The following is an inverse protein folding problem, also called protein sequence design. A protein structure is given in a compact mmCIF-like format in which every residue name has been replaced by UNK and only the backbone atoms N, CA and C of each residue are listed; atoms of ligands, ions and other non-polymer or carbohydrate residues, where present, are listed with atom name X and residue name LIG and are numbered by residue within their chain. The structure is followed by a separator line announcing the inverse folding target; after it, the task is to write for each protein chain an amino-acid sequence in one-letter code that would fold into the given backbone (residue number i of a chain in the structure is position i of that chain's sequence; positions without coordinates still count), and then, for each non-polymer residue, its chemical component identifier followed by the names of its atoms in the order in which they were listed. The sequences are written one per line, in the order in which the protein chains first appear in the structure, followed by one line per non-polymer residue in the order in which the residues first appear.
data_IF_497877412948
#
_entry.id   IF_497877412948
#
_cell.length_a   1.000
_cell.length_b   1.000
_cell.length_c   1.000
_cell.angle_alpha   90.00
_cell.angle_beta   90.00
_cell.angle_gamma   90.00
#
_symmetry.space_group_name_H-M   'P 1'
#
loop_
_entity.id
_entity.type
_entity.pdbx_description
1 polymer ?
#
# COMPACT_ATOMS: atom_id res chain seq x y z
N UNK A 1 0.55 8.81 -27.39
CA UNK A 1 0.95 8.35 -26.88
C UNK A 1 2.96 9.15 -26.65
N UNK A 2 3.33 9.85 -25.49
CA UNK A 2 4.82 10.30 -25.72
C UNK A 2 5.12 9.32 -24.51
N UNK A 3 6.46 8.47 -25.04
CA UNK A 3 7.37 8.36 -24.15
C UNK A 3 8.23 9.35 -23.68
N UNK A 4 8.59 9.42 -22.04
CA UNK A 4 9.20 9.95 -21.37
C UNK A 4 10.48 9.59 -21.30
N UNK A 5 11.75 10.38 -21.46
CA UNK A 5 13.20 9.80 -21.30
C UNK A 5 13.27 9.98 -20.04
N UNK A 6 13.99 8.91 -19.65
CA UNK A 6 14.62 8.53 -17.74
C UNK A 6 15.43 10.23 -16.95
N UNK A 7 15.57 10.76 -17.87
CA UNK A 7 16.02 12.54 -17.49
C UNK A 7 14.54 12.91 -17.08
N UNK A 8 13.94 13.00 -17.96
CA UNK A 8 12.97 13.79 -17.63
C UNK A 8 11.74 13.35 -16.10
N UNK A 9 11.71 12.12 -15.78
CA UNK A 9 11.06 11.50 -15.17
C UNK A 9 11.21 12.26 -13.68
N UNK A 10 12.35 12.86 -13.11
CA UNK A 10 12.49 13.62 -11.75
C UNK A 10 11.97 14.68 -11.99
N UNK A 11 11.69 15.66 -13.20
CA UNK A 11 10.74 16.74 -12.91
C UNK A 11 9.38 16.47 -13.77
N UNK A 12 9.09 15.75 -13.86
CA UNK A 12 7.24 15.32 -13.35
C UNK A 12 6.79 15.05 -12.57
N UNK A 13 8.13 14.31 -11.41
CA UNK A 13 7.72 14.04 -10.45
C UNK A 13 7.70 15.06 -9.33
N UNK A 14 8.66 15.98 -9.38
CA UNK A 14 9.04 17.20 -9.07
C UNK A 14 8.21 18.32 -8.74
N UNK A 15 7.16 18.13 -10.04
CA UNK A 15 6.04 18.92 -10.67
C UNK A 15 4.82 18.50 -10.60
N UNK A 16 4.27 18.02 -9.12
CA UNK A 16 2.83 17.28 -8.87
C UNK A 16 1.76 18.56 -9.17
N UNK A 17 1.87 19.45 -8.98
CA UNK A 17 0.64 20.43 -10.01
C UNK A 17 0.70 20.84 -10.75
N UNK A 18 1.44 20.24 -12.13
CA UNK A 18 1.53 20.43 -13.37
C UNK A 18 1.22 18.98 -13.91
N UNK A 19 1.85 18.21 -13.21
CA UNK A 19 1.32 16.67 -13.86
C UNK A 19 0.56 15.98 -12.10
N UNK A 20 -0.50 15.74 -12.98
CA UNK A 20 -1.63 14.74 -11.86
C UNK A 20 -1.66 13.32 -12.56
N UNK A 21 -2.22 12.72 -11.15
CA UNK A 21 -2.39 10.84 -11.61
C UNK A 21 -3.70 11.12 -12.34
N UNK A 22 -3.82 10.19 -13.49
CA UNK A 22 -5.33 10.08 -14.36
C UNK A 22 -6.25 9.91 -13.53
N UNK A 23 -7.32 11.15 -13.51
CA UNK A 23 -8.72 10.05 -13.35
C UNK A 23 -8.78 9.15 -13.89
N UNK A 24 -9.36 8.33 -12.68
CA UNK A 24 -9.85 6.76 -13.10
C UNK A 24 -11.41 6.79 -13.61
N UNK A 25 -11.60 6.47 -14.79
CA UNK A 25 -12.33 6.55 -16.10
C UNK A 25 -13.88 6.16 -15.46
N UNK A 26 -13.45 5.02 -14.55
CA UNK A 26 -14.47 4.54 -13.72
C UNK A 26 -14.56 5.13 -12.00
N UNK A 27 -15.39 6.09 -11.35
CA UNK A 27 -15.51 6.22 -10.35
C UNK A 27 -15.53 4.96 -9.07
N UNK A 28 -16.19 4.19 -9.49
CA UNK A 28 -15.97 2.83 -8.66
C UNK A 28 -14.77 1.97 -8.08
N UNK A 29 -13.31 2.72 -8.56
CA UNK A 29 -12.28 2.51 -8.12
C UNK A 29 -12.24 3.02 -6.83
N UNK A 30 -12.31 4.24 -6.66
CA UNK A 30 -12.80 5.10 -5.46
C UNK A 30 -13.07 4.34 -3.88
N UNK A 31 -13.89 3.24 -4.64
CA UNK A 31 -14.58 2.63 -3.49
C UNK A 31 -13.55 1.68 -2.46
N UNK A 32 -12.39 1.19 -3.36
CA UNK A 32 -11.49 0.44 -3.12
C UNK A 32 -10.95 1.32 -1.77
N UNK A 33 -10.19 2.51 -1.89
CA UNK A 33 -9.18 3.15 -1.32
C UNK A 33 -9.20 4.11 -2.41
N UNK A 34 -9.73 5.34 -1.47
CA UNK A 34 -8.91 6.66 -1.88
C UNK A 34 -7.52 6.82 -1.32
N UNK A 35 -7.86 7.57 -0.15
CA UNK A 35 -6.63 7.58 0.55
C UNK A 35 -5.46 8.83 -0.28
N UNK A 36 -4.21 8.62 0.37
CA UNK A 36 -2.77 9.82 0.29
C UNK A 36 -3.07 9.07 -0.95
N UNK A 37 -3.02 8.29 -1.57
CA UNK A 37 -2.69 7.48 -3.30
C UNK A 37 -3.73 8.30 -4.07
N UNK A 38 -4.86 8.82 -3.97
CA UNK A 38 -5.62 9.63 -4.97
C UNK A 38 -5.49 10.70 -4.45
N UNK A 39 -4.97 11.68 -3.93
CA UNK A 39 -5.42 13.11 -3.31
C UNK A 39 -3.94 13.73 -4.32
N UNK A 40 -3.83 14.74 -4.57
CA UNK A 40 -3.28 15.72 -5.59
C UNK A 40 -2.98 17.14 -4.64
N UNK A 41 -2.33 17.96 -4.70
CA UNK A 41 -1.70 19.01 -4.87
C UNK A 41 -2.13 19.41 -3.08
N UNK A 42 -2.62 20.58 -2.65
CA UNK A 42 -2.55 20.74 -1.03
C UNK A 42 -3.48 19.68 -0.64
N UNK A 43 -4.36 19.13 -1.08
CA UNK A 43 -5.28 17.79 -0.13
C UNK A 43 -4.15 16.93 0.44
N UNK A 44 -3.12 16.38 -1.07
CA UNK A 44 -1.77 15.32 -0.82
C UNK A 44 -0.64 15.79 0.19
N UNK A 45 -0.52 17.59 0.01
CA UNK A 45 0.69 18.32 0.93
C UNK A 45 -0.26 18.00 2.48
N UNK A 46 -1.37 17.89 2.36
CA UNK A 46 -1.92 18.03 3.96
C UNK A 46 -1.92 16.77 4.60
N UNK A 47 -2.10 15.73 3.85
CA UNK A 47 -2.36 14.34 3.76
C UNK A 47 -0.84 13.64 4.28
N UNK A 48 -0.10 13.75 3.41
CA UNK A 48 1.34 13.72 3.46
C UNK A 48 1.73 14.04 4.85
N UNK A 49 1.84 15.56 5.25
CA UNK A 49 2.08 16.19 6.46
C UNK A 49 1.80 15.30 7.82
N UNK A 50 0.91 14.73 7.68
CA UNK A 50 0.15 14.64 8.79
C UNK A 50 0.55 13.03 9.27
N UNK A 51 0.54 11.86 8.17
CA UNK A 51 0.64 10.38 8.33
C UNK A 51 2.34 10.63 8.01
N UNK A 52 3.06 11.28 7.66
CA UNK A 52 5.22 11.30 7.79
C UNK A 52 5.78 11.00 9.07
N UNK A 53 5.05 11.55 10.18
CA UNK A 53 5.23 10.54 11.82
C UNK A 53 5.60 9.18 11.61
N UNK A 54 4.02 8.68 11.34
CA UNK A 54 3.58 7.05 11.66
C UNK A 54 4.78 6.02 10.47
N UNK A 55 5.40 6.72 9.63
CA UNK A 55 6.32 5.94 8.64
C UNK A 55 7.62 6.54 9.06
N UNK A 56 7.95 6.66 10.05
CA UNK A 56 9.37 7.03 10.68
C UNK A 56 10.25 5.78 10.90
N UNK A 57 10.86 5.46 10.80
CA UNK A 57 11.77 4.55 11.00
C UNK A 57 11.76 3.82 12.60
N UNK A 58 11.62 4.57 13.20
CA UNK A 58 11.91 4.28 14.75
C UNK A 58 9.98 3.69 15.07
N UNK A 59 9.41 3.71 14.44
CA UNK A 59 7.90 3.05 14.52
C UNK A 59 7.65 1.71 13.86
N UNK A 60 8.91 1.39 13.04
CA UNK A 60 8.63 0.07 12.11
C UNK A 60 9.35 -1.04 12.72
N UNK A 61 9.61 -0.95 14.07
CA UNK A 61 10.41 -1.84 15.17
C UNK A 61 9.54 -3.62 14.91
N UNK A 62 10.23 -4.60 15.15
CA UNK A 62 9.24 -5.96 15.75
C UNK A 62 9.28 -6.77 13.98
N UNK A 63 10.30 -7.29 13.47
CA UNK A 63 9.49 -8.81 13.62
C UNK A 63 10.52 -10.43 12.69
N UNK A 64 10.97 -11.67 13.70
CA UNK A 64 11.26 -12.46 13.04
C UNK A 64 10.71 -13.37 13.85
N UNK A 65 9.56 -14.42 12.59
CA UNK A 65 9.62 -16.19 12.63
C UNK A 65 8.61 -16.45 11.77
N UNK A 66 8.60 -16.61 10.41
CA UNK A 66 7.72 -17.79 9.97
C UNK A 66 8.88 -19.08 9.42
N UNK A 67 9.23 -19.56 10.04
CA UNK A 67 10.77 -20.64 9.96
C UNK A 67 9.60 -22.01 10.27
N UNK A 68 9.04 -22.68 9.36
CA UNK A 68 8.09 -23.82 9.72
C UNK A 68 9.19 -25.40 10.18
N UNK A 69 8.70 -25.32 10.78
CA UNK A 69 10.23 -26.83 11.13
C UNK A 69 10.08 -27.97 10.69
N UNK A 70 11.07 -28.94 10.60
CA UNK A 70 12.25 -29.62 10.11
C UNK A 70 11.37 -30.07 8.77
N UNK A 71 11.77 -30.38 7.72
CA UNK A 71 11.81 -30.84 6.43
C UNK A 71 11.72 -30.11 5.06
N UNK A 72 12.03 -31.12 3.67
CA UNK A 72 11.39 -30.58 2.46
C UNK A 72 10.09 -30.70 2.02
N UNK A 73 9.67 -29.52 2.21
CA UNK A 73 8.18 -29.70 1.14
C UNK A 73 7.63 -28.78 0.33
N UNK A 74 7.32 -29.43 -1.15
CA UNK A 74 6.63 -28.28 -1.86
C UNK A 74 5.33 -27.78 -1.42
N UNK A 75 5.76 -26.33 -1.41
CA UNK A 75 5.10 -24.95 -1.07
C UNK A 75 4.14 -24.01 -2.13
N UNK A 76 3.14 -23.95 -2.09
CA UNK A 76 2.75 -22.81 -2.57
C UNK A 76 3.04 -21.35 -1.69
N UNK A 77 3.95 -20.37 -2.33
CA UNK A 77 4.06 -19.51 -1.66
C UNK A 77 3.26 -18.37 -1.47
N UNK A 78 2.49 -17.98 -2.47
CA UNK A 78 1.57 -16.79 -3.19
C UNK A 78 0.72 -16.94 -1.33
N UNK A 79 -0.29 -17.93 -1.12
CA UNK A 79 -1.25 -17.70 -0.05
C UNK A 79 -0.12 -17.39 0.99
N UNK A 80 0.99 -18.44 1.36
CA UNK A 80 2.10 -17.87 2.29
C UNK A 80 2.44 -16.45 2.77
N UNK A 81 2.46 -15.73 1.74
CA UNK A 81 3.21 -14.64 2.03
C UNK A 81 1.97 -13.63 1.77
N UNK A 82 0.85 -13.60 1.22
CA UNK A 82 -0.54 -13.40 1.58
C UNK A 82 -0.71 -12.84 3.13
N UNK A 83 -0.81 -14.07 3.81
CA UNK A 83 -0.94 -14.34 4.95
C UNK A 83 -0.26 -13.77 5.79
N UNK A 84 1.19 -13.48 5.64
CA UNK A 84 2.47 -13.32 6.48
C UNK A 84 1.97 -11.47 6.47
N UNK A 85 1.98 -11.00 5.42
CA UNK A 85 2.00 -9.64 4.88
C UNK A 85 0.93 -8.92 5.28
N UNK A 86 -0.51 -9.48 5.38
CA UNK A 86 -1.62 -9.20 6.07
C UNK A 86 -1.15 -9.39 7.70
N UNK A 87 -0.64 -10.34 8.49
CA UNK A 87 0.05 -10.24 9.39
C UNK A 87 0.62 -9.17 10.37
N UNK A 88 1.32 -8.78 9.36
CA UNK A 88 2.72 -7.89 9.77
C UNK A 88 1.76 -6.66 9.52
N UNK A 89 1.21 -5.85 8.72
CA UNK A 89 0.37 -4.67 8.81
C UNK A 89 -0.82 -4.63 9.54
N UNK A 90 -1.41 -5.87 9.28
CA UNK A 90 -2.59 -5.68 11.05
C UNK A 90 -1.82 -5.31 11.86
N UNK A 91 -0.57 -5.84 12.63
CA UNK A 91 -0.20 -5.58 14.01
C UNK A 91 0.37 -3.83 13.81
N UNK A 92 1.56 -4.17 12.65
CA UNK A 92 2.47 -2.60 12.55
C UNK A 92 1.19 -1.54 12.23
N UNK A 93 0.46 -1.24 11.33
CA UNK A 93 -0.23 -0.30 10.69
C UNK A 93 -1.19 -0.13 12.08
N UNK A 94 -1.95 -1.53 12.86
CA UNK A 94 -2.88 -1.43 13.49
C UNK A 94 -2.85 -1.67 14.91
N UNK A 95 -2.09 -1.75 15.08
CA UNK A 95 -1.90 -2.45 16.26
C UNK A 95 -3.00 -3.79 16.55
N UNK A 96 -3.30 -4.41 15.73
CA UNK A 96 -4.39 -5.94 15.88
C UNK A 96 -3.71 -6.96 15.29
N UNK A 97 -4.35 -8.27 15.69
CA UNK A 97 -4.48 -9.57 14.82
C UNK A 97 -4.48 -9.78 13.47
N UNK A 98 -3.85 -10.57 12.80
CA UNK A 98 -4.48 -10.86 11.57
C UNK A 98 -5.97 -10.86 11.38
N UNK A 99 -6.14 -11.98 12.20
CA UNK A 99 -7.58 -12.50 12.57
C UNK A 99 -8.84 -11.03 13.08
N UNK A 100 -8.18 -10.08 13.48
CA UNK A 100 -8.96 -8.62 13.35
C UNK A 100 -9.37 -8.21 12.10
N UNK A 101 -8.42 -8.25 11.55
CA UNK A 101 -8.08 -7.68 10.13
C UNK A 101 -8.37 -8.35 9.15
N UNK A 102 -8.24 -9.51 8.83
CA UNK A 102 -8.70 -10.76 8.08
C UNK A 102 -9.87 -10.75 7.11
N UNK A 103 -11.03 -10.00 7.83
CA UNK A 103 -12.37 -9.96 6.84
C UNK A 103 -12.22 -8.60 6.02
N UNK A 104 -11.81 -7.71 6.32
CA UNK A 104 -11.03 -6.64 5.67
C UNK A 104 -10.36 -6.49 4.13
N UNK A 105 -9.00 -7.31 4.42
CA UNK A 105 -8.54 -8.05 3.46
C UNK A 105 -9.27 -8.67 2.72
N UNK A 106 -10.32 -10.22 3.09
CA UNK A 106 -11.36 -10.26 2.32
C UNK A 106 -11.59 -9.82 1.32
N UNK A 107 -12.77 -9.10 1.76
CA UNK A 107 -13.51 -7.70 1.30
C UNK A 107 -12.69 -7.04 0.15
N UNK A 108 -11.79 -6.60 0.77
CA UNK A 108 -10.61 -5.75 -0.46
C UNK A 108 -10.43 -6.58 -1.43
N UNK A 109 -9.92 -7.51 -1.41
CA UNK A 109 -10.11 -8.93 -2.40
C UNK A 109 -10.95 -8.52 -3.32
N UNK A 110 -12.01 -8.78 -3.31
CA UNK A 110 -13.40 -9.17 -3.46
C UNK A 110 -13.47 -8.25 -4.50
N UNK A 111 -13.43 -6.53 -3.54
CA UNK A 111 -13.48 -5.32 -4.42
C UNK A 111 -12.43 -4.66 -5.28
N UNK A 112 -11.25 -5.42 -5.37
CA UNK A 112 -10.46 -5.59 -6.00
C UNK A 112 -10.55 -6.34 -7.72
N UNK A 113 -11.17 -7.54 -7.36
CA UNK A 113 -11.84 -8.40 -8.16
C UNK A 113 -12.79 -7.52 -9.63
N UNK A 114 -13.62 -7.10 -8.76
CA UNK A 114 -14.94 -6.23 -9.40
C UNK A 114 -13.83 -5.11 -10.39
N UNK A 115 -13.07 -4.19 -9.46
CA UNK A 115 -12.43 -3.11 -10.57
C UNK A 115 -11.20 -3.61 -11.41
N UNK A 116 -11.06 -4.94 -10.83
CA UNK A 116 -10.14 -5.39 -12.28
C UNK A 116 -10.91 -5.71 -13.52
N UNK A 117 -12.46 -6.44 -12.95
CA UNK A 117 -13.29 -6.55 -14.53
C UNK A 117 -14.08 -5.36 -15.15
N UNK A 118 -13.49 -4.15 -14.56
CA UNK A 118 -14.40 -3.53 -14.93
C UNK A 118 -13.25 -2.08 -15.73
N UNK A 119 -12.33 -2.61 -15.26
CA UNK A 119 -10.90 -1.78 -15.74
C UNK A 119 -10.74 -2.04 -17.22
N UNK A 120 -10.99 -3.50 -17.85
CA UNK A 120 -11.36 -3.53 -19.03
C UNK A 120 -12.34 -2.72 -19.94
N UNK A 121 -13.32 -2.29 -19.07
CA UNK A 121 -14.48 -1.86 -19.94
C UNK A 121 -14.38 -0.13 -19.83
N UNK A 122 -15.50 -0.03 -20.59
CA UNK A 122 -15.77 1.65 -21.00
C UNK A 122 -16.67 2.07 -20.22
N UNK A 123 -16.32 3.23 -19.18
CA UNK A 123 -17.28 3.22 -18.31
C UNK A 123 -18.36 3.95 -18.75
N UNK A 124 -19.91 3.56 -18.33
CA UNK A 124 -20.98 4.42 -18.66
C UNK A 124 -21.35 4.87 -17.56
N UNK A 125 -20.88 6.53 -17.89
CA UNK A 125 -21.94 7.31 -16.74
C UNK A 125 -23.12 6.60 -16.15
N UNK A 126 -23.46 7.23 -14.69
CA UNK A 126 -24.20 6.41 -14.33
C UNK A 126 -24.65 4.93 -14.14
N UNK A 127 -23.93 4.15 -14.75
CA UNK A 127 -23.74 3.03 -14.64
C UNK A 127 -23.55 2.33 -13.03
N UNK A 128 -22.55 3.11 -12.71
CA UNK A 128 -22.54 2.64 -10.92
C UNK A 128 -24.03 2.89 -10.10
N UNK A 129 -24.55 3.40 -10.41
CA UNK A 129 -26.24 3.24 -9.93
C UNK A 129 -27.28 2.11 -10.13
N UNK A 130 -26.71 1.18 -11.09
CA UNK A 130 -27.62 0.62 -11.99
C UNK A 130 -27.72 -0.44 -10.72
N UNK A 131 -28.75 -1.47 -10.34
CA UNK A 131 -28.78 -2.23 -9.70
C UNK A 131 -27.92 -4.02 -10.29
N UNK A 132 -27.03 -3.62 -10.88
CA UNK A 132 -26.05 -4.98 -10.98
C UNK A 132 -25.43 -5.75 -9.90
N UNK A 133 -25.12 -7.05 -9.80
CA UNK A 133 -24.28 -8.04 -9.07
C UNK A 133 -23.44 -7.05 -8.55
N UNK A 134 -22.44 -6.87 -9.53
CA UNK A 134 -21.42 -6.15 -8.89
C UNK A 134 -21.40 -4.77 -8.00
N UNK A 135 -22.25 -3.90 -9.09
CA UNK A 135 -22.84 -3.20 -7.86
C UNK A 135 -22.91 -2.79 -6.93
N UNK A 136 -24.16 -3.54 -6.24
CA UNK A 136 -24.66 -4.18 -5.24
C UNK A 136 -23.85 -4.66 -4.26
N UNK A 137 -22.59 -5.72 -4.45
CA UNK A 137 -21.43 -7.07 -3.56
C UNK A 137 -20.52 -5.39 -3.71
N UNK A 138 -20.51 -4.32 -4.33
CA UNK A 138 -18.92 -3.47 -4.71
C UNK A 138 -19.97 -2.50 -3.26
N UNK A 139 -21.02 -1.85 -2.99
CA UNK A 139 -22.38 -1.40 -2.02
C UNK A 139 -22.06 -1.94 -0.46
N UNK A 140 -21.85 -3.07 -1.04
CA UNK A 140 -22.20 -4.16 0.45
C UNK A 140 -20.79 -4.31 1.36
N UNK A 141 -19.73 -4.51 0.75
CA UNK A 141 -18.38 -4.89 0.82
C UNK A 141 -17.74 -3.34 1.07
N UNK A 142 -18.19 -2.52 0.48
CA UNK A 142 -17.62 -0.94 1.01
C UNK A 142 -17.88 -0.33 2.06
N UNK A 143 -19.02 -0.73 2.17
CA UNK A 143 -19.78 -0.33 3.79
C UNK A 143 -19.56 -1.32 4.87
N UNK A 144 -19.53 -2.48 4.62
CA UNK A 144 -18.44 -3.80 5.82
C UNK A 144 -17.23 -3.12 6.09
N UNK A 145 -16.91 -3.13 4.91
CA UNK A 145 -15.04 -1.91 5.51
C UNK A 145 -15.05 -0.84 6.23
N UNK A 146 -15.44 0.26 5.51
CA UNK A 146 -15.77 1.35 6.28
C UNK A 146 -16.60 1.15 7.73
N UNK A 147 -17.13 0.18 7.84
CA UNK A 147 -17.95 0.25 9.75
C UNK A 147 -17.00 -0.99 10.49
N UNK A 148 -16.34 -1.23 9.83
CA UNK A 148 -15.15 -2.41 10.77
C UNK A 148 -14.06 -1.32 10.98
N UNK A 149 -13.27 -0.84 9.62
CA UNK A 149 -12.42 0.22 10.64
C UNK A 149 -12.64 1.74 10.89
N UNK A 150 -14.06 2.19 10.89
CA UNK A 150 -14.50 3.30 11.89
C UNK A 150 -14.52 2.83 13.04
N UNK A 151 -15.28 1.42 13.40
CA UNK A 151 -15.10 0.72 14.59
C UNK A 151 -13.75 0.90 15.41
N UNK A 152 -12.39 0.34 14.45
CA UNK A 152 -11.35 0.81 15.26
C UNK A 152 -11.02 1.94 15.73
N UNK A 153 -10.81 2.99 15.14
CA UNK A 153 -11.22 4.29 14.99
C UNK A 153 -11.63 5.15 16.55
N UNK A 154 -13.07 4.68 16.22
CA UNK A 154 -13.97 5.02 17.50
C UNK A 154 -13.34 4.68 18.96
N UNK A 155 -12.73 3.23 18.72
CA UNK A 155 -12.34 2.48 20.22
C UNK A 155 -11.15 3.48 20.52
N UNK A 156 -10.41 3.62 19.46
CA UNK A 156 -9.13 4.51 20.41
C UNK A 156 -9.30 5.93 20.10
N UNK A 157 -10.33 6.44 19.65
CA UNK A 157 -10.64 8.08 19.82
C UNK A 157 -11.46 7.39 22.14
N UNK A 158 -12.28 6.62 22.08
CA UNK A 158 -13.19 6.58 23.53
C UNK A 158 -11.82 6.06 24.32
N UNK A 159 -10.75 5.73 23.88
CA UNK A 159 -9.66 5.20 25.03
C UNK A 159 -8.74 6.43 25.33
N UNK A 160 -8.66 7.55 23.84
CA UNK A 160 -7.90 8.72 24.80
C UNK A 160 -8.69 9.59 25.19
N UNK A 161 -9.83 9.93 25.15
CA UNK A 161 -10.97 10.46 25.75
C UNK A 161 -10.83 9.76 27.53
N UNK A 162 -10.65 8.38 27.76
CA UNK A 162 -10.33 7.73 28.53
C UNK A 162 -9.10 8.43 29.39
N UNK A 163 -7.64 9.54 28.68
CA UNK A 163 -6.90 9.32 29.47
C UNK A 163 -5.53 8.53 28.67
N UNK A 164 -6.06 7.44 28.33
CA UNK A 164 -4.54 6.39 27.35
C UNK A 164 -4.56 7.36 26.07
N UNK A 165 -3.27 6.93 26.05
CA UNK A 165 -2.64 6.98 24.65
C UNK A 165 -2.83 6.15 23.56
N UNK A 166 -2.87 7.38 22.21
CA UNK A 166 -3.26 6.09 21.11
C UNK A 166 -2.75 5.52 20.63
N UNK A 167 -1.48 4.59 21.04
CA UNK A 167 -0.69 3.78 20.61
C UNK A 167 0.14 4.01 19.42
N UNK A 168 1.72 2.94 19.65
CA UNK A 168 2.64 3.56 19.03
C UNK A 168 2.46 3.30 17.30
N UNK A 169 1.20 2.19 17.04
CA UNK A 169 1.23 1.69 15.65
C UNK A 169 1.05 3.14 14.71
N UNK A 170 0.77 3.15 13.09
CA UNK A 170 0.70 4.40 12.51
C UNK A 170 -1.03 4.10 12.48
N UNK A 171 -1.91 3.86 12.95
CA UNK A 171 -2.92 4.23 13.14
C UNK A 171 -2.68 5.17 14.67
N UNK A 172 -2.13 4.78 15.48
CA UNK A 172 -2.04 5.64 17.08
C UNK A 172 -1.13 7.07 16.43
N UNK A 173 -0.38 6.86 15.80
CA UNK A 173 0.55 8.10 15.58
C UNK A 173 -0.21 8.84 14.34
N UNK A 174 -1.23 8.20 13.65
CA UNK A 174 -1.42 9.05 12.42
C UNK A 174 -2.98 9.95 13.07
N UNK A 175 -3.14 9.05 14.07
CA UNK A 175 -4.54 9.88 14.94
C UNK A 175 -3.83 11.39 15.99
N UNK A 176 -2.96 10.99 16.62
CA UNK A 176 -1.66 11.91 17.32
C UNK A 176 -1.64 12.79 16.87
N UNK A 177 -0.68 12.34 15.40
CA UNK A 177 -0.32 13.71 14.44
C UNK A 177 -1.27 14.58 13.80
N UNK A 178 -2.73 13.99 13.98
CA UNK A 178 -4.13 14.55 13.41
C UNK A 178 -4.43 15.31 14.84
N UNK A 179 -4.58 15.53 15.32
CA UNK A 179 -5.03 15.87 16.92
C UNK A 179 -3.67 17.41 17.15
N UNK A 180 -2.78 16.53 16.85
CA UNK A 180 -1.79 17.79 17.13
C UNK A 180 -1.82 18.98 16.15
N UNK A 181 -2.03 18.91 14.90
CA UNK A 181 -1.91 19.67 13.74
C UNK A 181 -3.10 20.33 13.80
N UNK A 182 -4.86 20.01 14.41
CA UNK A 182 -5.85 20.52 14.73
C UNK A 182 -5.38 21.52 16.38
N UNK A 183 -4.57 21.18 17.11
CA UNK A 183 -4.75 22.09 18.43
C UNK A 183 -3.59 23.31 17.68
N UNK A 184 -2.58 23.03 17.33
CA UNK A 184 -1.10 23.93 17.23
C UNK A 184 -2.00 25.00 15.94
N UNK A 185 -2.91 24.69 15.35
CA UNK A 185 -3.83 25.75 13.94
C UNK A 185 -4.92 26.22 14.94
N UNK A 186 -5.41 25.83 15.57
CA UNK A 186 -6.92 26.39 16.46
C UNK A 186 -7.69 25.88 15.30
N UNK A 187 -7.55 25.09 14.84
CA UNK A 187 -8.82 24.83 13.42
C UNK A 187 -8.83 23.46 13.02
N UNK A 188 -10.05 22.52 12.98
CA UNK A 188 -10.55 21.49 12.41
C UNK A 188 -10.19 21.37 10.88
N UNK A 189 -9.87 22.37 9.76
CA UNK A 189 -9.70 22.47 9.01
C UNK A 189 -8.90 22.01 8.68
N UNK A 190 -7.41 22.40 9.26
CA UNK A 190 -6.22 21.64 9.33
C UNK A 190 -6.08 20.39 9.51
N UNK A 191 -6.67 19.43 10.06
CA UNK A 191 -6.88 18.20 10.38
C UNK A 191 -7.31 17.84 9.56
N UNK A 192 -7.39 16.20 8.97
CA UNK A 192 -8.17 15.40 8.63
C UNK A 192 -9.43 14.96 9.25
N UNK A 193 -10.68 14.32 8.31
CA UNK A 193 -11.91 14.07 8.74
C UNK A 193 -11.97 12.74 9.11
N UNK A 194 -12.74 11.96 10.24
CA UNK A 194 -12.91 11.11 10.32
C UNK A 194 -12.88 9.92 8.98
N UNK A 195 -13.66 10.50 8.36
CA UNK A 195 -14.10 9.85 6.63
C UNK A 195 -12.24 9.60 6.01
N UNK A 196 -11.65 10.73 5.95
CA UNK A 196 -10.68 10.69 5.05
C UNK A 196 -9.79 10.25 5.98
N UNK A 197 -10.05 10.01 7.75
CA UNK A 197 -8.82 8.96 8.50
C UNK A 197 -9.19 7.33 7.92
N UNK A 198 -10.20 7.16 7.74
CA UNK A 198 -10.84 5.81 7.60
C UNK A 198 -10.17 5.85 5.77
N UNK A 199 -10.65 6.16 4.81
CA UNK A 199 -9.72 6.09 3.83
C UNK A 199 -8.23 5.68 3.26
N UNK A 200 -7.40 6.76 4.47
CA UNK A 200 -6.04 5.95 4.43
C UNK A 200 -5.94 4.85 5.12
N UNK A 201 -6.61 4.41 6.41
CA UNK A 201 -6.74 3.12 7.05
C UNK A 201 -7.03 2.09 5.88
N UNK A 202 -7.90 2.13 4.85
CA UNK A 202 -8.51 1.57 3.57
C UNK A 202 -6.95 1.43 2.51
N UNK A 203 -6.38 2.50 2.70
CA UNK A 203 -5.49 2.22 1.60
C UNK A 203 -4.19 1.58 2.35
N UNK A 204 -3.72 1.62 3.78
CA UNK A 204 -2.80 0.77 4.24
C UNK A 204 -3.15 -0.71 4.23
N UNK A 205 -4.56 -1.07 4.51
CA UNK A 205 -4.81 -2.12 4.30
C UNK A 205 -4.70 -3.11 2.97
N UNK A 206 -5.15 -2.33 1.97
CA UNK A 206 -4.72 -2.82 0.75
C UNK A 206 -3.08 -2.92 0.09
N UNK A 207 -2.78 -1.36 0.26
CA UNK A 207 -1.37 -1.64 -0.35
C UNK A 207 -0.40 -1.70 0.52
N UNK A 208 -0.36 -1.91 1.92
CA UNK A 208 0.88 -2.92 2.33
C UNK A 208 0.34 -4.43 2.38
N UNK A 209 -0.32 -5.11 2.06
CA UNK A 209 -0.42 -6.21 1.75
C UNK A 209 -0.34 -6.81 0.47
N UNK A 210 -1.25 -6.46 -0.33
CA UNK A 210 -1.18 -7.21 -1.94
C UNK A 210 0.50 -6.98 -2.71
N UNK A 211 0.63 -5.50 -2.75
CA UNK A 211 1.89 -5.55 -3.23
C UNK A 211 3.51 -5.96 -2.66
N UNK A 212 3.42 -5.71 -0.88
CA UNK A 212 4.60 -6.75 -0.68
C UNK A 212 4.35 -8.10 -0.86
N UNK A 213 3.30 -8.85 -1.12
CA UNK A 213 3.21 -10.26 -1.11
C UNK A 213 3.36 -10.26 -2.71
N UNK A 214 3.13 -9.68 -3.45
CA UNK A 214 3.76 -10.65 -5.03
C UNK A 214 5.32 -9.98 -5.11
N UNK A 215 5.76 -8.68 -4.62
CA UNK A 215 6.86 -8.45 -4.41
C UNK A 215 8.30 -9.69 -3.73
N UNK A 216 7.53 -10.14 -2.71
CA UNK A 216 8.05 -11.14 -1.61
C UNK A 216 8.48 -12.77 -2.69
N UNK A 217 6.92 -12.77 -3.60
CA UNK A 217 6.78 -14.21 -4.48
C UNK A 217 7.87 -14.17 -6.00
N UNK A 218 7.87 -12.88 -6.10
CA UNK A 218 8.63 -12.59 -7.02
C UNK A 218 10.44 -12.41 -6.98
N UNK A 219 10.54 -11.90 -6.18
CA UNK A 219 11.85 -12.37 -5.16
C UNK A 219 12.46 -13.57 -4.98
N UNK A 220 11.46 -14.45 -4.51
CA UNK A 220 11.61 -15.95 -4.48
C UNK A 220 12.03 -16.80 -5.99
N UNK A 221 10.85 -16.76 -7.08
CA UNK A 221 11.24 -16.71 -8.37
C UNK A 221 12.59 -16.59 -8.69
N UNK A 222 12.71 -15.48 -8.46
CA UNK A 222 13.64 -14.74 -9.03
C UNK A 222 15.15 -15.40 -8.54
N UNK A 223 15.28 -15.10 -7.21
CA UNK A 223 16.47 -15.72 -6.29
C UNK A 223 16.32 -17.69 -6.82
N UNK A 224 15.41 -18.25 -7.02
CA UNK A 224 15.41 -19.78 -7.45
C UNK A 224 16.17 -20.01 -8.19
N UNK A 225 15.95 -18.61 -9.93
CA UNK A 225 16.71 -18.71 -11.17
C UNK A 225 18.00 -18.82 -10.87
N UNK A 226 18.46 -17.30 -9.83
CA UNK A 226 19.93 -17.12 -9.71
C UNK A 226 20.45 -17.69 -8.64
N UNK A 227 20.95 -18.77 -8.46
CA UNK A 227 21.80 -19.38 -7.33
C UNK A 227 22.95 -18.48 -6.85
N UNK A 228 23.39 -17.97 -7.57
CA UNK A 228 24.71 -17.44 -7.40
C UNK A 228 24.44 -15.75 -6.57
N UNK A 229 23.60 -15.50 -6.79
CA UNK A 229 23.16 -14.14 -6.12
C UNK A 229 21.94 -15.20 -4.60
N UNK A 230 21.49 -15.91 -4.90
CA UNK A 230 20.81 -16.69 -4.01
C UNK A 230 21.94 -16.98 -2.40
N UNK A 231 22.98 -16.98 -2.91
CA UNK A 231 24.19 -17.95 -2.27
C UNK A 231 24.69 -16.05 -1.79
N UNK A 232 25.02 -15.70 -2.29
CA UNK A 232 25.53 -14.25 -1.60
C UNK A 232 24.39 -13.42 -0.90
N UNK A 233 23.33 -13.35 -0.94
CA UNK A 233 22.56 -12.69 -0.45
C UNK A 233 22.27 -13.74 1.38
N UNK A 234 22.76 -15.13 1.48
CA UNK A 234 22.72 -15.83 2.38
C UNK A 234 23.41 -15.78 2.91
N UNK A 235 25.15 -15.25 2.31
CA UNK A 235 26.13 -15.18 3.20
C UNK A 235 26.25 -13.69 3.75
N UNK A 236 25.55 -13.03 3.23
CA UNK A 236 25.61 -11.77 3.42
C UNK A 236 24.92 -11.99 5.07
N UNK A 237 23.80 -12.17 4.85
CA UNK A 237 22.59 -12.25 6.31
C UNK A 237 23.16 -13.70 7.05
N UNK A 238 24.22 -14.19 7.00
CA UNK A 238 24.86 -15.37 7.86
C UNK A 238 26.27 -14.11 8.59
N UNK A 239 26.64 -13.54 7.97
CA UNK A 239 27.67 -12.30 8.28
C UNK A 239 27.52 -11.11 8.89
N UNK A 240 26.57 -11.03 8.70
CA UNK A 240 25.54 -9.96 9.35
C UNK A 240 24.72 -10.36 10.56
N UNK A 241 24.42 -11.13 10.70
CA UNK A 241 23.79 -11.61 11.95
C UNK A 241 24.05 -13.23 12.30
N UNK A 242 24.89 -14.32 11.92
CA UNK A 242 25.36 -15.22 12.46
C UNK A 242 23.52 -16.29 12.48
N UNK A 243 23.24 -16.80 13.16
CA UNK A 243 22.03 -17.18 14.02
C UNK A 243 21.09 -16.69 14.51
N UNK A 244 20.97 -15.45 15.25
CA UNK A 244 20.54 -14.40 15.81
C UNK A 244 19.36 -13.95 15.15
N UNK A 245 18.38 -13.31 16.02
CA UNK A 245 17.89 -12.38 14.91
C UNK A 245 18.45 -11.24 14.75
N UNK A 246 18.05 -10.83 13.68
CA UNK A 246 18.42 -9.64 13.26
C UNK A 246 17.83 -8.54 14.05
N UNK A 247 18.49 -7.63 14.37
CA UNK A 247 18.31 -6.28 15.32
C UNK A 247 17.76 -5.16 13.97
N UNK A 248 16.45 -4.49 13.94
CA UNK A 248 16.46 -3.41 13.49
C UNK A 248 17.29 -2.58 12.50
N UNK A 249 18.03 -2.12 13.55
CA UNK A 249 19.02 -1.39 13.35
C UNK A 249 20.43 -1.60 12.55
N UNK A 250 20.63 -2.87 12.51
CA UNK A 250 21.57 -3.88 11.77
C UNK A 250 21.08 -4.36 10.15
N UNK A 251 19.50 -4.07 9.54
CA UNK A 251 19.06 -4.56 8.35
C UNK A 251 19.72 -3.27 7.44
N UNK A 252 20.24 -2.66 8.10
CA UNK A 252 21.30 -1.47 7.62
C UNK A 252 22.72 -2.03 6.44
N UNK A 253 23.01 -2.74 7.31
CA UNK A 253 23.91 -3.83 6.52
C UNK A 253 23.81 -4.78 5.69
N UNK A 254 22.85 -4.90 5.15
CA UNK A 254 22.27 -5.93 4.33
C UNK A 254 22.64 -5.48 2.79
N UNK A 255 23.55 -5.13 2.44
CA UNK A 255 23.91 -4.08 0.94
C UNK A 255 22.87 -5.19 0.05
N UNK A 256 23.39 -6.32 -0.14
CA UNK A 256 23.79 -7.23 -1.37
C UNK A 256 21.55 -7.36 -1.12
N UNK A 257 20.89 -7.36 -0.54
CA UNK A 257 19.90 -8.15 -0.29
C UNK A 257 19.00 -6.26 -0.56
N UNK A 258 19.55 -5.02 0.04
CA UNK A 258 19.16 -3.94 -0.12
C UNK A 258 18.94 -3.25 -1.85
N UNK A 259 19.93 -3.49 -2.12
CA UNK A 259 20.31 -3.36 -3.89
C UNK A 259 19.82 -4.36 -4.65
N UNK A 260 19.36 -5.66 -4.33
CA UNK A 260 18.54 -6.64 -4.83
C UNK A 260 17.11 -6.57 -5.02
N UNK A 261 16.36 -5.49 -3.91
CA UNK A 261 15.11 -4.63 -3.55
C UNK A 261 14.80 -3.98 -4.62
N UNK A 262 16.12 -2.89 -4.95
CA UNK A 262 15.78 -1.69 -5.83
C UNK A 262 15.55 -2.40 -7.60
N UNK A 263 16.84 -3.50 -7.71
CA UNK A 263 17.08 -3.91 -8.99
C UNK A 263 15.42 -4.57 -9.67
N UNK A 264 14.90 -5.48 -8.38
CA UNK A 264 13.43 -6.11 -8.78
C UNK A 264 12.47 -5.45 -9.00
N UNK A 265 12.44 -4.33 -8.51
CA UNK A 265 11.09 -3.26 -8.70
C UNK A 265 11.32 -2.68 -10.33
N UNK A 266 12.47 -2.31 -10.66
CA UNK A 266 12.79 -1.59 -11.87
C UNK A 266 12.67 -2.70 -12.72
N UNK A 267 12.78 -4.20 -12.81
CA UNK A 267 13.15 -4.86 -13.73
C UNK A 267 11.70 -5.74 -14.04
N UNK A 268 10.71 -6.01 -13.32
CA UNK A 268 9.21 -6.85 -13.33
C UNK A 268 8.41 -5.47 -13.48
N UNK A 269 8.23 -4.18 -13.36
CA UNK A 269 7.22 -3.16 -13.21
C UNK A 269 6.38 -3.86 -12.39
N UNK A 270 6.76 -4.09 -11.16
CA UNK A 270 5.67 -4.15 -9.99
C UNK A 270 4.43 -3.21 -9.87
N UNK A 271 5.21 -1.90 -10.19
CA UNK A 271 4.28 -0.07 -10.26
C UNK A 271 4.47 0.08 -11.62
N UNK A 272 3.98 0.14 -12.24
CA UNK A 272 3.41 1.12 -13.47
C UNK A 272 2.78 2.46 -12.97
N UNK A 273 3.35 3.34 -12.87
CA UNK A 273 3.10 4.87 -12.89
C UNK A 273 2.74 5.74 -14.19
N UNK A 274 1.80 6.37 -13.80
CA UNK A 274 1.42 7.58 -15.12
C UNK A 274 0.68 8.63 -14.30
N UNK A 275 1.31 10.04 -15.00
CA UNK A 275 0.46 11.54 -15.16
C UNK A 275 0.26 11.80 -16.29
N UNK A 276 -0.99 12.97 -16.11
CA UNK A 276 -1.25 13.36 -17.06
C UNK A 276 -1.23 14.72 -16.71
N UNK A 277 -0.28 15.46 -18.21
CA UNK A 277 0.03 17.28 -18.40
C UNK A 277 -1.26 18.04 -18.45
N UNK A 278 -1.17 18.96 -17.88
CA UNK A 278 -2.44 19.51 -18.09
C UNK A 278 -2.70 20.80 -18.98
N UNK A 279 -2.12 20.23 -20.58
CA UNK A 279 -2.12 20.78 -22.11
C UNK A 279 -2.33 20.03 -22.79
N UNK A 280 -2.48 18.78 -22.70
CA UNK A 280 -3.13 17.23 -23.41
C UNK A 280 -4.12 16.20 -22.96
N UNK A 281 -4.85 16.75 -23.28
CA UNK A 281 -6.03 15.55 -22.82
C UNK A 281 -6.09 14.58 -24.32
N UNK A 282 -5.58 13.78 -23.80
CA UNK A 282 -5.48 12.20 -24.13
C UNK A 282 -4.55 10.81 -23.66
N UNK A 283 -5.63 10.08 -22.83
CA UNK A 283 -5.42 8.44 -22.60
C UNK A 283 -4.56 8.54 -21.26
N UNK A 284 -5.39 7.28 -20.37
CA UNK A 284 -5.55 7.07 -18.96
C UNK A 284 -5.59 5.19 -18.62
N UNK A 285 -4.04 5.26 -18.06
CA UNK A 285 -4.43 4.06 -17.54
C UNK A 285 -3.27 3.75 -16.52
N UNK A 286 -3.86 3.01 -15.23
CA UNK A 286 -2.57 2.89 -14.32
C UNK A 286 -3.49 1.39 -13.45
N UNK A 287 -2.32 0.79 -13.28
CA UNK A 287 -2.25 -1.05 -12.52
C UNK A 287 -2.39 -2.20 -13.86
N UNK A 288 -1.53 -2.71 -14.47
CA UNK A 288 -1.53 -4.16 -15.06
C UNK A 288 -0.48 -4.46 -14.13
N UNK A 289 -1.41 -5.75 -13.92
CA UNK A 289 0.14 -6.69 -13.51
C UNK A 289 -0.96 -8.07 -14.55
N UNK A 290 -0.16 -8.18 -15.22
CA UNK A 290 -0.04 -9.55 -16.00
C UNK A 290 -0.11 -9.23 -17.72
N UNK A 291 0.72 -9.62 -18.31
CA UNK A 291 0.98 -9.96 -20.26
C UNK A 291 1.10 -8.55 -21.16
N UNK A 292 1.23 -8.98 -22.35
CA UNK A 292 2.05 -8.63 -23.13
C UNK A 292 1.21 -7.84 -23.98
N UNK A 293 1.89 -6.59 -24.12
CA UNK A 293 2.11 -5.26 -24.71
C UNK A 293 1.24 -3.92 -23.99
N UNK A 294 1.81 -2.78 -24.68
CA UNK A 294 1.13 -1.73 -24.26
C UNK A 294 1.87 -0.58 -23.29
N UNK A 295 2.43 0.86 -23.24
CA UNK A 295 3.64 1.53 -23.21
C UNK A 295 2.63 2.22 -21.73
N UNK A 296 3.55 2.11 -20.62
CA UNK A 296 3.68 3.53 -19.73
C UNK A 296 4.84 3.90 -19.23
N UNK A 297 5.09 4.83 -18.39
CA UNK A 297 6.44 5.08 -17.77
C UNK A 297 7.23 4.14 -17.72
N UNK A 298 8.18 3.36 -18.42
CA UNK A 298 8.97 2.51 -18.63
C UNK A 298 10.62 2.69 -18.12
N UNK A 299 10.73 3.31 -16.95
CA UNK A 299 12.05 3.20 -16.24
C UNK A 299 12.77 2.21 -17.01
N UNK A 300 13.41 2.23 -18.40
CA UNK A 300 14.66 1.49 -18.86
C UNK A 300 16.19 2.08 -18.25
#
# INVERSE_FOLDING_TARGET
MILIMESEIRGIFAKNYVYQKPHHSNPVANLLARGIANYEEDKWAKHRKILKPAFHMEKLKEWAQIVPDEGSKELDIWPQFQKLTSAIISRTAFGSSYEEGRRIFELQKEQAEIIMKQFNSIYIPGSRFLPTKSNKKMKETEKEVQESIRRLIDNRLKAKEAGQEFGDDILGTLLESNSNEIEERGSKEFGLTIDEVIQECKLFYFAGQETTSVWLVWTMIWLSRHQEWQAKAREEVLQAFGSDQPAFHELSRLKIVSSFNATHILTHDIFRTCSVGSTDHELTYLFYIYEENLICIHIM
#
